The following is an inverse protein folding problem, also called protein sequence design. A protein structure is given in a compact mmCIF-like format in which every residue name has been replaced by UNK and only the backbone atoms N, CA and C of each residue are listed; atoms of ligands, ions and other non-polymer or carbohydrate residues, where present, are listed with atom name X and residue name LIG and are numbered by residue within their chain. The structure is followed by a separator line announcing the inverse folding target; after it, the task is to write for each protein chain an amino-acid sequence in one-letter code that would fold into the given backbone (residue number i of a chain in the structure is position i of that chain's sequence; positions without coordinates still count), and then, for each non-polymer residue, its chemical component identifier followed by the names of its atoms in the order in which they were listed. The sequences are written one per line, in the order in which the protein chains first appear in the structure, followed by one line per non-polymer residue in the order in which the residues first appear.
data_IF_714231810906
#
_entry.id   IF_714231810906
#
_cell.length_a   1.000
_cell.length_b   1.000
_cell.length_c   1.000
_cell.angle_alpha   90.00
_cell.angle_beta   90.00
_cell.angle_gamma   90.00
#
_symmetry.space_group_name_H-M   'P 1'
#
loop_
_entity.id
_entity.type
_entity.pdbx_description
1 polymer ?
#
# COMPACT_ATOMS: atom_id res chain seq x y z
N UNK A 1 1.49 5.44 60.20
CA UNK A 1 2.41 6.87 59.57
C UNK A 1 3.44 6.27 58.28
N UNK A 2 4.15 5.12 58.53
CA UNK A 2 5.22 4.12 58.22
C UNK A 2 4.34 3.66 56.85
N UNK A 3 2.99 3.04 57.11
CA UNK A 3 2.49 2.40 55.30
C UNK A 3 1.62 3.48 54.61
N UNK A 4 1.35 4.84 54.67
CA UNK A 4 1.00 5.73 53.93
C UNK A 4 2.15 6.57 53.38
N UNK A 5 3.79 6.40 54.03
CA UNK A 5 4.93 6.75 53.33
C UNK A 5 5.70 5.89 52.58
N UNK A 6 5.48 4.48 52.37
CA UNK A 6 5.53 3.59 51.40
C UNK A 6 4.49 3.46 50.23
N UNK A 7 3.38 4.03 51.02
CA UNK A 7 2.03 3.88 49.50
C UNK A 7 2.53 4.83 48.83
N UNK A 8 2.64 6.04 49.51
CA UNK A 8 3.16 7.26 48.68
C UNK A 8 4.57 7.03 47.92
N UNK A 9 5.86 6.38 48.27
CA UNK A 9 6.77 5.56 47.41
C UNK A 9 6.75 4.57 46.03
N UNK A 10 5.71 4.14 46.62
CA UNK A 10 5.11 3.22 45.16
C UNK A 10 4.34 3.69 44.28
N UNK A 11 3.86 4.96 44.36
CA UNK A 11 2.99 5.76 43.79
C UNK A 11 4.09 6.83 43.15
N UNK A 12 5.37 7.19 43.80
CA UNK A 12 6.21 7.97 43.07
C UNK A 12 7.37 6.55 42.36
N UNK A 13 6.91 5.72 42.55
CA UNK A 13 8.09 5.11 41.30
C UNK A 13 7.51 5.43 39.90
N UNK A 14 7.87 6.14 39.22
CA UNK A 14 7.57 5.87 37.57
C UNK A 14 7.23 4.49 37.52
N UNK A 15 6.29 3.98 36.92
CA UNK A 15 6.75 3.16 35.85
C UNK A 15 7.55 3.83 34.74
N UNK A 16 8.76 3.67 35.46
CA UNK A 16 10.07 3.72 34.07
C UNK A 16 9.94 1.97 33.87
N UNK A 17 8.64 1.45 33.15
CA UNK A 17 8.84 0.37 32.32
C UNK A 17 9.84 1.03 31.19
N UNK A 18 10.78 1.24 31.02
CA UNK A 18 12.11 1.75 29.95
C UNK A 18 11.64 0.32 29.27
N UNK A 19 10.90 0.26 28.11
CA UNK A 19 10.70 -1.03 26.70
C UNK A 19 12.20 -1.32 26.38
N UNK A 20 12.58 -2.67 26.28
CA UNK A 20 14.04 -2.83 25.95
C UNK A 20 14.18 -2.33 25.17
N UNK A 21 15.54 -2.03 25.18
CA UNK A 21 15.98 -1.18 23.66
C UNK A 21 15.49 -2.08 22.50
N UNK A 22 15.78 -3.24 22.16
CA UNK A 22 15.34 -3.85 20.96
C UNK A 22 14.05 -3.93 20.63
N UNK A 23 12.92 -3.52 21.71
CA UNK A 23 11.54 -3.40 21.76
C UNK A 23 11.04 -2.41 21.10
N UNK A 24 11.84 -1.14 21.76
CA UNK A 24 11.84 0.37 21.04
C UNK A 24 12.63 0.65 19.64
N UNK A 25 13.39 -0.50 19.43
CA UNK A 25 14.69 -0.38 18.03
C UNK A 25 13.15 -0.70 16.83
N UNK A 26 12.62 -1.72 17.47
CA UNK A 26 11.69 -2.78 16.68
C UNK A 26 10.20 -1.98 16.03
N UNK A 27 10.13 -1.16 17.37
CA UNK A 27 8.25 -0.42 16.80
C UNK A 27 8.56 1.01 16.49
N UNK A 28 10.01 1.66 16.56
CA UNK A 28 10.09 2.46 15.53
C UNK A 28 10.62 1.75 14.08
N UNK A 29 11.04 0.98 14.05
CA UNK A 29 11.03 0.17 12.56
C UNK A 29 9.58 -0.07 11.95
N UNK A 30 8.71 -1.04 12.79
CA UNK A 30 7.83 -0.68 12.53
C UNK A 30 6.54 0.49 11.92
N UNK A 31 6.87 1.83 12.41
CA UNK A 31 6.15 2.95 12.59
C UNK A 31 6.39 3.62 11.52
N UNK A 32 8.07 3.35 11.01
CA UNK A 32 8.71 3.41 10.09
C UNK A 32 8.14 3.22 8.85
N UNK A 33 8.14 1.31 8.67
CA UNK A 33 7.21 1.52 8.00
C UNK A 33 6.30 1.14 7.69
N UNK A 34 5.59 1.45 8.55
CA UNK A 34 3.85 1.90 8.26
C UNK A 34 4.14 3.10 7.98
N UNK A 35 4.52 4.27 7.81
CA UNK A 35 4.36 5.40 7.46
C UNK A 35 4.97 5.64 6.11
N UNK A 36 6.33 4.49 5.67
CA UNK A 36 6.48 4.82 4.18
C UNK A 36 5.66 3.86 3.28
N UNK A 37 4.42 3.19 4.21
CA UNK A 37 3.49 2.48 3.12
C UNK A 37 2.41 2.98 3.18
N UNK A 38 2.27 4.26 4.25
CA UNK A 38 1.28 5.13 4.46
C UNK A 38 0.98 6.55 3.16
N UNK A 39 2.52 7.11 2.85
CA UNK A 39 2.81 7.65 1.89
C UNK A 39 3.46 7.28 0.81
N UNK A 40 3.35 5.99 0.29
CA UNK A 40 3.91 5.41 -0.80
C UNK A 40 3.40 4.07 -1.16
N UNK A 41 3.32 3.26 -0.40
CA UNK A 41 2.30 1.83 -0.58
C UNK A 41 0.80 2.26 -1.23
N UNK A 42 -0.20 3.44 -0.52
CA UNK A 42 -1.08 3.49 -1.29
C UNK A 42 -0.99 3.32 -2.88
N UNK A 43 -0.27 3.86 -3.78
CA UNK A 43 -0.37 3.70 -5.06
C UNK A 43 -0.29 2.81 -5.62
N UNK A 44 0.89 1.22 -4.61
CA UNK A 44 1.03 -0.01 -5.13
C UNK A 44 -0.24 -0.55 -4.51
N UNK A 45 -1.35 0.06 -4.05
CA UNK A 45 -2.83 -0.52 -3.54
C UNK A 45 -3.55 -0.31 -4.70
N UNK A 46 -3.54 0.81 -4.71
CA UNK A 46 -4.29 1.04 -6.24
C UNK A 46 -3.97 0.59 -7.54
N UNK A 47 -2.61 0.49 -7.74
CA UNK A 47 -2.73 -0.31 -9.06
C UNK A 47 -2.83 -1.72 -9.15
N UNK A 48 -2.30 -2.39 -7.89
CA UNK A 48 -2.81 -4.19 -8.38
C UNK A 48 -3.84 -4.03 -7.64
N UNK A 49 -4.87 -3.29 -7.66
CA UNK A 49 -6.07 -3.02 -7.57
C UNK A 49 -6.68 -3.33 -8.77
N UNK A 50 -6.66 -2.03 -9.93
CA UNK A 50 -6.94 -1.87 -11.04
C UNK A 50 -6.45 -2.81 -12.07
N UNK A 51 -5.09 -3.44 -12.04
CA UNK A 51 -4.80 -4.67 -12.35
C UNK A 51 -5.62 -5.77 -12.01
N UNK A 52 -6.09 -6.29 -11.44
CA UNK A 52 -7.14 -7.15 -11.05
C UNK A 52 -8.26 -6.80 -11.08
N UNK A 53 -8.98 -5.68 -11.55
CA UNK A 53 -9.75 -5.00 -12.14
C UNK A 53 -10.01 -5.57 -13.68
N UNK A 54 -8.98 -5.49 -14.52
CA UNK A 54 -8.55 -5.63 -15.63
C UNK A 54 -8.64 -7.02 -15.99
N UNK A 55 -7.96 -7.89 -15.21
CA UNK A 55 -8.19 -9.39 -15.18
C UNK A 55 -9.50 -9.77 -15.22
N UNK A 56 -10.73 -9.39 -14.66
CA UNK A 56 -11.87 -9.85 -14.23
C UNK A 56 -11.91 -11.06 -13.04
N UNK A 57 -11.03 -11.25 -12.57
CA UNK A 57 -10.62 -12.58 -11.38
C UNK A 57 -11.18 -12.15 -9.75
N UNK A 58 -11.73 -11.12 -9.56
CA UNK A 58 -12.20 -10.64 -8.45
C UNK A 58 -12.78 -9.30 -8.11
N UNK A 59 -13.75 -8.49 -8.71
CA UNK A 59 -14.16 -7.18 -8.85
C UNK A 59 -14.28 -6.45 -7.38
N UNK A 60 -14.94 -7.56 -6.45
CA UNK A 60 -14.53 -7.43 -5.10
C UNK A 60 -13.35 -6.75 -4.22
N UNK A 61 -12.30 -7.82 -4.37
CA UNK A 61 -10.94 -7.55 -4.29
C UNK A 61 -10.39 -6.35 -4.67
N UNK A 62 -10.66 -6.14 -5.96
CA UNK A 62 -10.01 -4.99 -6.61
C UNK A 62 -10.59 -3.50 -5.88
N UNK A 63 -11.59 -3.25 -6.03
CA UNK A 63 -12.75 -2.26 -5.09
C UNK A 63 -12.46 -2.43 -3.61
N UNK A 64 -11.84 -3.32 -3.19
CA UNK A 64 -11.60 -3.24 -1.51
C UNK A 64 -10.29 -2.01 -1.55
N UNK A 65 -9.11 -3.13 -2.64
CA UNK A 65 -7.80 -2.79 -2.59
C UNK A 65 -7.64 -1.20 -3.04
N UNK A 66 -8.25 -0.65 -4.04
CA UNK A 66 -8.35 0.84 -4.09
C UNK A 66 -9.32 1.41 -3.28
N UNK A 67 -10.09 0.89 -2.82
CA UNK A 67 -10.89 1.66 -1.58
C UNK A 67 -9.74 1.77 0.08
N UNK A 68 -8.85 0.68 0.22
CA UNK A 68 -8.03 0.87 0.84
C UNK A 68 -6.97 1.67 0.69
N UNK A 69 -6.59 1.54 -0.26
CA UNK A 69 -5.29 2.82 -0.71
C UNK A 69 -5.73 4.11 -0.64
N UNK A 70 -7.17 4.33 -0.93
CA UNK A 70 -7.43 5.92 -0.80
C UNK A 70 -7.57 5.76 0.76
N UNK A 71 -8.21 5.35 1.33
CA UNK A 71 -8.46 5.57 2.85
C UNK A 71 -6.85 5.84 3.67
N UNK A 72 -5.87 4.70 3.29
CA UNK A 72 -4.25 5.13 3.50
C UNK A 72 -3.82 5.81 3.06
N UNK A 73 -4.08 7.02 1.93
CA UNK A 73 -3.13 7.98 1.60
C UNK A 73 -4.08 8.86 2.61
N UNK A 74 -5.33 9.22 2.98
CA UNK A 74 -5.62 9.91 3.81
C UNK A 74 -5.39 9.78 5.13
N UNK A 75 -5.81 8.96 5.72
CA UNK A 75 -5.77 8.22 7.24
C UNK A 75 -4.62 7.69 7.66
N UNK A 76 -3.47 7.16 6.47
CA UNK A 76 -2.78 6.52 7.25
C UNK A 76 -1.44 7.99 7.91
N UNK A 77 -0.96 8.82 7.58
CA UNK A 77 0.18 9.37 8.02
C UNK A 77 -0.82 9.69 9.41
N UNK A 78 -2.02 10.22 9.48
CA UNK A 78 -2.48 11.04 10.42
C UNK A 78 -2.80 9.53 11.81
N UNK A 79 -3.04 8.50 11.35
CA UNK A 79 -3.06 7.16 12.24
C UNK A 79 -1.63 6.66 12.89
N UNK A 80 -0.57 6.80 11.69
CA UNK A 80 1.09 6.87 12.30
C UNK A 80 1.17 7.91 13.26
N UNK A 81 1.23 8.88 13.34
CA UNK A 81 1.33 9.99 13.84
C UNK A 81 0.96 10.03 15.31
N UNK A 82 -0.48 9.33 15.21
CA UNK A 82 -1.49 8.92 16.53
C UNK A 82 -0.38 8.32 17.55
N UNK A 83 -0.49 7.25 16.62
CA UNK A 83 0.50 6.05 17.69
C UNK A 83 2.17 6.33 17.65
N UNK A 84 2.58 6.95 17.17
CA UNK A 84 3.94 7.48 17.18
C UNK A 84 3.77 8.29 18.51
N UNK A 85 2.82 9.47 18.77
CA UNK A 85 2.75 9.98 19.79
C UNK A 85 2.30 9.49 21.26
N UNK A 86 1.89 8.37 21.12
CA UNK A 86 1.69 7.26 22.36
C UNK A 86 2.76 6.35 22.33
N UNK A 87 3.68 6.19 21.91
CA UNK A 87 4.88 5.03 21.68
C UNK A 87 6.14 5.58 22.53
N UNK A 88 6.40 7.25 23.01
CA UNK A 88 7.77 7.30 23.42
C UNK A 88 9.00 7.24 22.40
N UNK A 89 8.15 7.21 21.12
CA UNK A 89 9.41 6.81 20.42
C UNK A 89 9.44 8.31 19.19
N UNK A 90 11.02 8.48 18.44
CA UNK A 90 11.23 9.58 17.59
C UNK A 90 10.19 9.70 16.34
N UNK A 91 10.06 11.21 16.21
CA UNK A 91 9.00 11.32 15.88
C UNK A 91 9.52 11.06 14.07
N UNK A 92 8.45 10.26 13.42
CA UNK A 92 8.70 9.76 12.11
C UNK A 92 8.86 10.64 10.78
N UNK A 93 9.84 10.84 10.41
CA UNK A 93 10.54 11.72 9.51
C UNK A 93 10.24 10.91 7.97
N UNK A 94 10.34 11.93 6.91
CA UNK A 94 10.34 11.63 5.62
C UNK A 94 11.43 10.60 5.39
N UNK A 95 12.80 11.34 5.95
CA UNK A 95 13.90 10.42 5.94
C UNK A 95 13.78 9.33 6.35
N UNK A 96 13.44 8.94 7.23
CA UNK A 96 14.02 7.86 8.27
C UNK A 96 12.59 6.67 7.36
N UNK A 97 11.74 7.10 7.30
CA UNK A 97 10.45 6.16 6.29
C UNK A 97 11.10 6.07 5.15
N UNK A 98 11.73 6.89 4.27
CA UNK A 98 12.39 5.98 3.22
C UNK A 98 13.79 5.22 3.68
N UNK A 99 14.34 5.54 4.55
CA UNK A 99 15.72 4.48 5.04
C UNK A 99 14.91 3.42 5.65
N UNK A 100 13.81 3.07 6.27
CA UNK A 100 13.21 2.15 6.18
C UNK A 100 12.52 1.01 5.46
N UNK A 101 12.05 1.65 4.76
CA UNK A 101 11.59 1.46 2.87
C UNK A 101 12.22 0.80 2.06
N UNK A 102 13.77 1.64 1.73
CA UNK A 102 14.62 0.62 1.36
C UNK A 102 15.55 -0.27 1.60
N UNK A 103 15.02 -0.51 3.45
CA UNK A 103 15.69 -1.82 4.28
C UNK A 103 15.11 -2.59 4.21
N UNK A 104 13.51 -2.73 3.95
CA UNK A 104 12.43 -3.53 4.05
C UNK A 104 12.22 -4.52 2.84
N UNK A 105 12.31 -3.57 1.59
CA UNK A 105 11.66 -3.95 0.59
C UNK A 105 13.56 -4.21 -0.66
N UNK A 106 14.25 -3.06 -0.12
CA UNK A 106 15.80 -3.99 -0.92
C UNK A 106 15.34 -2.38 -2.27
N UNK A 107 14.28 -1.94 -2.62
CA UNK A 107 13.86 -1.13 -3.71
C UNK A 107 13.81 0.40 -3.51
N UNK A 108 14.10 1.43 -4.13
CA UNK A 108 13.63 2.34 -4.28
C UNK A 108 11.91 2.32 -4.82
N UNK A 109 10.95 3.43 -4.40
CA UNK A 109 10.05 3.48 -4.72
C UNK A 109 9.57 3.79 -5.93
N UNK A 110 10.35 4.24 -6.95
CA UNK A 110 10.67 3.97 -8.75
C UNK A 110 10.62 3.06 -9.07
N UNK A 111 11.38 2.07 -8.75
CA UNK A 111 11.98 0.64 -9.19
C UNK A 111 10.43 0.03 -8.94
N UNK A 112 10.12 0.01 -8.25
CA UNK A 112 8.69 -0.89 -7.46
C UNK A 112 7.66 -0.54 -8.66
N UNK A 113 7.29 1.06 -8.60
CA UNK A 113 6.19 1.39 -9.32
C UNK A 113 6.34 1.14 -10.58
N UNK A 114 8.03 1.07 -11.79
CA UNK A 114 8.20 0.52 -13.01
C UNK A 114 8.03 -0.56 -13.06
N UNK A 115 8.41 -1.46 -11.77
CA UNK A 115 7.57 -3.47 -11.90
C UNK A 115 6.70 -3.12 -12.22
N UNK A 116 5.77 -3.00 -11.42
CA UNK A 116 4.30 -2.79 -10.88
C UNK A 116 3.39 -1.83 -12.33
N UNK A 117 3.98 -1.10 -13.20
CA UNK A 117 3.39 -0.61 -14.71
C UNK A 117 3.83 -1.47 -15.36
N UNK A 118 5.26 -2.10 -15.81
CA UNK A 118 5.18 -2.88 -16.68
C UNK A 118 4.82 -4.61 -16.19
N UNK A 119 4.35 -5.16 -15.14
CA UNK A 119 3.39 -6.02 -15.25
C UNK A 119 2.29 -5.67 -15.39
N UNK A 120 1.71 -4.60 -15.40
CA UNK A 120 0.18 -4.23 -15.32
C UNK A 120 0.18 -3.59 -17.54
N UNK A 121 1.16 -3.67 -17.91
CA UNK A 121 1.24 -3.48 -19.23
C UNK A 121 1.23 -4.68 -20.05
N UNK A 122 1.96 -5.55 -19.58
CA UNK A 122 1.93 -7.39 -19.79
C UNK A 122 0.40 -7.62 -19.35
N UNK A 123 -0.34 -7.72 -18.56
CA UNK A 123 -1.54 -8.15 -17.99
C UNK A 123 -2.65 -7.49 -19.16
N UNK A 124 -2.92 -5.91 -19.51
CA UNK A 124 -3.80 -5.36 -20.06
C UNK A 124 -3.74 -6.15 -21.89
N UNK A 125 -2.35 -5.88 -22.07
CA UNK A 125 -1.94 -6.78 -23.54
C UNK A 125 -2.58 -8.18 -23.54
N UNK A 126 -2.21 -9.06 -22.51
CA UNK A 126 -3.07 -10.37 -22.41
C UNK A 126 -4.45 -10.48 -22.25
N UNK A 127 -5.04 -9.42 -21.52
CA UNK A 127 -6.33 -9.45 -21.59
C UNK A 127 -6.42 -8.93 -22.74
N UNK A 128 -6.55 -7.93 -23.49
CA UNK A 128 -6.91 -7.09 -24.48
C UNK A 128 -6.70 -8.39 -25.40
N UNK A 129 -5.72 -8.96 -25.58
CA UNK A 129 -5.69 -10.53 -26.89
C UNK A 129 -6.42 -11.39 -26.81
N UNK A 130 -6.87 -11.48 -25.23
CA UNK A 130 -7.65 -12.57 -25.27
C UNK A 130 -8.57 -11.95 -24.88
N UNK A 131 -9.60 -11.00 -24.95
CA UNK A 131 -10.48 -10.46 -25.24
C UNK A 131 -10.89 -10.42 -26.40
N UNK A 132 -10.01 -9.99 -27.48
CA UNK A 132 -10.18 -10.09 -29.00
C UNK A 132 -10.44 -11.59 -29.67
N UNK A 133 -9.52 -12.49 -29.28
CA UNK A 133 -9.81 -13.80 -29.43
C UNK A 133 -11.70 -14.23 -29.25
N UNK A 134 -11.70 -14.25 -27.79
CA UNK A 134 -12.81 -14.69 -27.70
C UNK A 134 -14.08 -13.73 -28.19
N UNK A 135 -14.32 -12.53 -28.37
CA UNK A 135 -15.22 -11.67 -28.87
C UNK A 135 -15.12 -12.17 -30.78
N UNK A 136 -13.98 -12.59 -31.33
CA UNK A 136 -14.12 -12.82 -32.57
C UNK A 136 -14.45 -14.31 -32.90
N UNK A 137 -14.11 -15.06 -32.10
CA UNK A 137 -14.67 -16.99 -31.55
C UNK A 137 -15.98 -17.12 -31.90
N UNK A 138 -16.54 -17.50 -33.32
CA UNK A 138 -18.20 -17.75 -33.34
C UNK A 138 -18.61 -18.41 -32.52
N UNK A 139 -18.63 -18.70 -31.18
CA UNK A 139 -19.02 -20.10 -30.88
C UNK A 139 -19.96 -19.56 -29.67
N UNK A 140 -20.38 -18.98 -29.36
CA UNK A 140 -21.58 -18.22 -28.12
C UNK A 140 -21.64 -16.53 -28.03
N UNK A 141 -23.20 -16.66 -27.81
CA UNK A 141 -23.08 -14.93 -27.56
C UNK A 141 -22.43 -14.51 -26.15
N UNK A 142 -22.35 -15.60 -25.40
CA UNK A 142 -21.63 -15.61 -23.98
C UNK A 142 -20.12 -15.13 -23.82
N UNK A 143 -19.43 -15.85 -24.88
CA UNK A 143 -18.19 -15.72 -25.67
C UNK A 143 -17.95 -14.20 -25.83
N UNK A 144 -18.53 -13.89 -26.80
CA UNK A 144 -18.41 -12.28 -27.45
C UNK A 144 -18.38 -11.06 -25.98
N UNK A 145 -19.78 -11.72 -24.82
CA UNK A 145 -20.22 -10.47 -24.20
C UNK A 145 -18.70 -10.54 -22.68
N UNK A 146 -17.93 -11.96 -22.58
CA UNK A 146 -17.13 -11.95 -22.00
C UNK A 146 -15.54 -11.43 -22.98
N UNK A 147 -15.64 -11.79 -24.06
CA UNK A 147 -14.10 -11.04 -24.81
C UNK A 147 -14.55 -8.96 -24.86
N UNK A 148 -16.18 -8.55 -24.92
CA UNK A 148 -15.78 -7.26 -24.83
C UNK A 148 -15.70 -6.95 -23.55
N UNK A 149 -16.00 -7.39 -22.15
CA UNK A 149 -15.96 -7.23 -21.28
C UNK A 149 -14.22 -6.97 -21.26
N UNK A 150 -13.52 -8.14 -20.87
CA UNK A 150 -12.12 -7.87 -20.89
C UNK A 150 -11.17 -6.90 -21.75
N UNK A 151 -11.89 -6.67 -23.46
CA UNK A 151 -11.27 -5.48 -23.89
C UNK A 151 -11.49 -4.26 -23.22
N UNK A 152 -12.53 -3.97 -22.83
CA UNK A 152 -12.82 -2.68 -22.37
C UNK A 152 -12.55 -2.58 -20.97
N UNK A 153 -12.02 -3.18 -20.35
CA UNK A 153 -11.36 -3.35 -18.80
C UNK A 153 -10.01 -3.19 -18.90
N UNK A 154 -9.08 -3.48 -19.83
CA UNK A 154 -8.00 -3.74 -20.17
C UNK A 154 -7.52 -2.38 -20.99
N UNK A 155 -8.70 -1.89 -21.50
CA UNK A 155 -8.39 0.01 -21.65
C UNK A 155 -8.78 1.02 -21.06
N UNK A 156 -9.46 0.60 -20.21
CA UNK A 156 -9.53 1.20 -18.96
C UNK A 156 -8.58 1.70 -18.65
N UNK A 157 -7.67 0.34 -18.24
CA UNK A 157 -6.22 0.21 -17.21
C UNK A 157 -5.26 1.40 -18.09
N UNK A 158 -5.30 1.38 -19.55
CA UNK A 158 -4.12 1.79 -20.40
C UNK A 158 -3.82 3.31 -19.74
N UNK A 159 -4.63 4.14 -19.21
CA UNK A 159 -4.40 5.60 -19.35
C UNK A 159 -3.61 5.82 -18.20
N UNK A 160 -3.90 4.94 -17.57
CA UNK A 160 -3.99 4.71 -16.08
C UNK A 160 -2.53 4.19 -15.79
N UNK A 161 -1.99 3.19 -16.37
CA UNK A 161 -0.41 2.71 -16.70
C UNK A 161 0.31 3.81 -17.44
N UNK A 162 -0.49 4.70 -18.13
CA UNK A 162 0.65 5.98 -19.11
C UNK A 162 0.82 7.17 -18.34
N UNK A 163 -0.33 6.88 -17.27
CA UNK A 163 0.00 8.17 -16.08
C UNK A 163 0.96 7.62 -15.16
N UNK A 164 0.93 6.38 -14.69
CA UNK A 164 1.93 6.31 -13.90
C UNK A 164 3.45 5.93 -14.84
N UNK A 165 3.90 6.26 -16.05
CA UNK A 165 4.80 6.07 -16.70
C UNK A 165 5.37 7.53 -16.73
N UNK A 166 4.10 8.52 -16.49
CA UNK A 166 4.74 10.03 -16.56
C UNK A 166 5.22 10.59 -15.51
N UNK A 167 4.65 10.14 -14.24
CA UNK A 167 4.60 10.61 -12.78
C UNK A 167 6.34 10.71 -12.63
N UNK A 168 6.76 9.11 -12.30
CA UNK A 168 8.24 9.87 -12.16
C UNK A 168 9.10 10.92 -13.01
N UNK A 169 8.53 11.30 -14.26
CA UNK A 169 9.01 12.32 -14.89
C UNK A 169 8.75 13.55 -14.51
N UNK A 170 7.73 13.73 -13.82
CA UNK A 170 6.90 15.36 -13.33
C UNK A 170 7.56 15.17 -12.05
N UNK A 171 7.86 14.46 -11.09
CA UNK A 171 8.12 14.90 -9.65
C UNK A 171 9.95 14.81 -9.57
#
# INVERSE_FOLDING_TARGET
MFALTKLILFAQSPFDFALPSDLLAALTQILNVFFAFAIRGYLLLLLIGLILYATGLSDGLAKLLVVAGVIFYFGGPLVINIFGAFSTVEPVTMESATSAWLQFFGMTDYEIMYILVWVGEVIAGVCCLTGAILYFTPSTNELKSRGQSLIVRSLMLAPVLVFFHITPLLL
#
